data_IF_375538959159
#
_entry.id   IF_375538959159
#
_cell.length_a   1.000
_cell.length_b   1.000
_cell.length_c   1.000
_cell.angle_alpha   90.00
_cell.angle_beta   90.00
_cell.angle_gamma   90.00
#
_symmetry.space_group_name_H-M   'P 1'
#
loop_
_entity.id
_entity.type
_entity.pdbx_description
1 polymer ?
#
# COMPACT_ATOMS: atom_id res chain seq x y z
N UNK A 1 27.09 1.31 52.33
CA UNK A 1 25.84 1.67 52.07
C UNK A 1 25.37 1.49 50.28
N UNK A 2 24.43 0.64 50.05
CA UNK A 2 24.55 -0.27 48.49
C UNK A 2 23.69 1.49 47.97
N UNK A 3 24.52 1.02 46.29
CA UNK A 3 24.11 2.49 45.54
C UNK A 3 22.45 2.04 45.28
N UNK A 4 21.59 3.41 45.19
CA UNK A 4 20.13 3.11 45.21
C UNK A 4 20.05 2.82 43.60
N UNK A 5 19.09 1.85 43.56
CA UNK A 5 18.65 1.24 42.43
C UNK A 5 17.05 0.86 42.11
N UNK A 6 16.93 1.85 40.98
CA UNK A 6 15.44 2.00 40.30
C UNK A 6 15.19 0.98 39.79
N UNK A 7 13.99 0.79 39.35
CA UNK A 7 13.00 0.02 37.90
C UNK A 7 12.46 1.19 37.64
N UNK A 8 12.18 0.62 36.41
CA UNK A 8 11.11 1.04 35.44
C UNK A 8 9.72 0.58 36.02
N UNK A 9 10.07 -0.67 36.40
CA UNK A 9 8.40 -1.53 36.83
C UNK A 9 8.18 -1.15 38.00
N UNK A 10 9.23 -0.61 38.97
CA UNK A 10 8.89 0.58 40.62
C UNK A 10 8.58 1.68 40.05
N UNK A 11 8.55 1.95 39.19
CA UNK A 11 8.03 3.41 39.29
C UNK A 11 6.55 3.53 38.08
N UNK A 12 6.64 2.58 37.43
CA UNK A 12 5.01 2.31 36.87
C UNK A 12 4.01 1.98 38.17
N UNK A 13 4.58 0.91 39.03
CA UNK A 13 3.57 0.68 40.05
C UNK A 13 3.23 1.90 40.86
N UNK A 14 4.08 3.14 40.82
CA UNK A 14 3.80 4.36 41.69
C UNK A 14 2.88 5.18 40.82
N UNK A 15 2.62 5.10 39.49
CA UNK A 15 1.90 6.15 38.31
C UNK A 15 2.64 7.04 37.37
N UNK A 16 3.70 6.18 37.41
CA UNK A 16 4.53 7.33 36.15
C UNK A 16 4.38 6.74 34.65
N UNK A 17 3.44 8.02 34.03
CA UNK A 17 3.52 7.64 32.59
C UNK A 17 4.79 7.19 31.80
N UNK A 18 4.35 6.14 31.13
CA UNK A 18 5.05 4.99 29.84
C UNK A 18 5.72 6.63 29.41
N UNK A 19 7.18 6.50 28.53
CA UNK A 19 7.84 7.32 28.08
C UNK A 19 9.39 7.71 29.01
N UNK A 20 9.80 8.89 28.38
CA UNK A 20 11.27 9.80 29.13
C UNK A 20 11.11 10.04 30.37
N UNK A 21 10.00 10.24 31.03
CA UNK A 21 9.93 10.36 32.24
C UNK A 21 10.18 9.11 33.50
N UNK A 22 10.34 7.86 32.76
CA UNK A 22 10.83 7.26 33.65
C UNK A 22 12.59 7.04 33.94
N UNK A 23 12.80 7.33 32.65
CA UNK A 23 14.05 7.09 32.21
C UNK A 23 15.34 8.28 32.86
N UNK A 24 14.45 9.50 32.94
CA UNK A 24 14.78 10.83 33.53
C UNK A 24 14.77 10.93 35.36
N UNK A 25 13.60 10.10 36.00
CA UNK A 25 13.25 10.07 37.21
C UNK A 25 14.48 8.96 37.79
N UNK A 26 14.55 7.65 37.58
CA UNK A 26 15.51 6.98 37.07
C UNK A 26 16.81 7.86 37.17
N UNK A 27 17.53 8.03 36.31
CA UNK A 27 18.60 8.92 36.52
C UNK A 27 18.53 10.12 37.35
N UNK A 28 17.94 11.13 37.62
CA UNK A 28 17.80 11.65 38.66
C UNK A 28 18.31 11.42 39.99
N UNK A 29 17.35 10.45 40.50
CA UNK A 29 17.45 9.53 42.08
C UNK A 29 18.45 9.29 41.71
N UNK A 30 19.16 8.05 41.07
CA UNK A 30 20.70 8.03 41.01
C UNK A 30 21.74 8.59 41.58
N UNK A 31 21.20 10.02 40.74
CA UNK A 31 22.36 11.05 40.75
C UNK A 31 22.27 11.94 42.02
N UNK A 32 21.25 12.15 42.07
CA UNK A 32 21.34 13.16 43.40
C UNK A 32 20.73 12.70 44.73
N UNK A 33 20.15 11.54 44.67
CA UNK A 33 18.99 10.52 45.87
C UNK A 33 20.20 9.32 46.25
N UNK A 34 21.73 9.02 45.78
CA UNK A 34 22.10 7.77 45.75
C UNK A 34 22.27 7.12 47.49
N UNK A 35 21.71 7.86 48.51
CA UNK A 35 22.32 7.59 49.59
C UNK A 35 20.92 7.11 50.27
N UNK A 36 19.71 7.44 49.57
CA UNK A 36 18.42 6.83 50.07
C UNK A 36 17.96 5.58 49.89
N UNK A 37 17.44 5.11 50.46
CA UNK A 37 16.76 3.74 50.23
C UNK A 37 15.42 3.37 49.28
N UNK A 38 15.41 2.84 48.62
CA UNK A 38 14.04 2.62 47.61
C UNK A 38 13.06 2.83 47.92
N UNK A 39 12.57 2.69 49.24
CA UNK A 39 10.97 3.17 49.70
C UNK A 39 11.20 4.79 49.82
N UNK A 40 12.59 5.52 50.27
CA UNK A 40 12.18 6.87 50.58
C UNK A 40 12.31 7.74 48.85
N UNK A 41 13.07 7.28 48.46
CA UNK A 41 13.22 7.58 46.70
C UNK A 41 11.93 7.19 46.23
N UNK A 42 11.31 6.18 46.71
CA UNK A 42 9.91 6.20 45.49
C UNK A 42 9.10 7.37 46.33
N UNK A 43 8.71 7.29 47.18
CA UNK A 43 8.53 8.48 48.39
C UNK A 43 8.42 9.82 47.77
N UNK A 44 9.30 10.12 47.71
CA UNK A 44 9.95 11.67 47.13
C UNK A 44 9.18 11.74 45.24
N UNK A 45 9.37 10.37 45.29
CA UNK A 45 8.71 10.63 43.02
C UNK A 45 7.27 10.27 43.11
N UNK A 46 6.28 10.07 44.38
CA UNK A 46 5.22 10.13 44.61
C UNK A 46 4.46 11.66 44.65
N UNK A 47 5.56 12.22 45.59
CA UNK A 47 5.17 13.40 46.33
C UNK A 47 5.33 14.57 44.76
N UNK A 48 6.26 14.09 43.84
CA UNK A 48 6.81 14.79 42.54
C UNK A 48 5.50 14.69 41.56
N UNK A 49 5.04 13.35 41.63
CA UNK A 49 3.88 12.94 40.90
C UNK A 49 2.70 13.75 41.24
N UNK A 50 2.16 13.45 42.99
CA UNK A 50 0.97 14.15 42.98
C UNK A 50 1.01 16.07 42.96
N UNK A 51 1.86 16.81 42.88
CA UNK A 51 1.87 17.89 42.75
C UNK A 51 3.33 18.35 42.22
N UNK A 52 3.62 18.54 40.76
CA UNK A 52 4.74 18.53 40.05
C UNK A 52 4.87 19.69 40.12
N UNK A 53 4.25 21.09 39.67
CA UNK A 53 4.58 22.56 39.43
C UNK A 53 5.33 22.52 40.88
N UNK A 54 5.08 22.08 42.19
CA UNK A 54 5.61 22.62 43.44
C UNK A 54 7.25 22.13 43.00
N UNK A 55 8.08 21.47 42.11
CA UNK A 55 9.03 21.32 41.82
C UNK A 55 9.73 21.43 41.16
N UNK A 56 8.91 22.74 40.29
CA UNK A 56 9.57 23.44 39.01
C UNK A 56 10.56 23.87 39.43
N UNK A 57 10.74 24.34 40.44
CA UNK A 57 12.30 25.31 40.77
C UNK A 57 13.32 24.46 41.84
N UNK A 58 13.09 23.18 42.07
CA UNK A 58 13.40 22.36 42.78
C UNK A 58 15.41 22.14 41.95
N UNK A 59 16.51 22.31 42.30
CA UNK A 59 17.46 22.01 41.25
C UNK A 59 17.79 20.11 41.61
N UNK A 60 16.78 19.30 42.39
CA UNK A 60 17.19 18.14 42.18
C UNK A 60 16.00 17.34 41.34
N UNK A 61 14.82 17.97 41.07
CA UNK A 61 13.59 17.43 40.56
C UNK A 61 13.03 18.21 40.01
N UNK A 62 13.36 19.61 39.40
CA UNK A 62 13.18 20.19 38.25
C UNK A 62 12.71 19.45 36.94
N UNK A 63 14.05 18.51 36.81
CA UNK A 63 13.94 17.89 35.41
C UNK A 63 12.61 16.69 35.72
N UNK A 64 12.37 15.86 36.61
CA UNK A 64 11.32 15.12 36.20
C UNK A 64 10.21 15.72 36.80
N UNK A 65 9.91 16.89 37.53
CA UNK A 65 8.67 17.85 37.47
C UNK A 65 8.79 18.44 36.18
N UNK A 66 9.41 18.92 35.55
CA UNK A 66 8.82 19.22 34.32
C UNK A 66 8.78 18.40 33.04
N UNK A 67 9.42 17.06 33.30
CA UNK A 67 8.75 15.97 32.70
C UNK A 67 7.11 15.46 32.74
N UNK A 68 6.46 15.37 33.98
CA UNK A 68 5.41 15.41 34.47
C UNK A 68 4.33 16.58 34.05
N UNK A 69 4.89 17.50 33.67
CA UNK A 69 4.72 18.61 33.84
C UNK A 69 4.61 19.25 31.82
N UNK A 70 4.86 18.25 31.18
CA UNK A 70 5.30 18.38 29.90
C UNK A 70 3.32 17.90 29.86
N UNK A 71 2.67 19.08 29.99
CA UNK A 71 1.28 19.34 29.57
C UNK A 71 0.71 19.06 27.75
N UNK A 72 1.13 17.66 27.43
CA UNK A 72 0.62 17.50 26.38
C UNK A 72 -0.89 18.81 26.08
N UNK A 73 -0.12 20.04 25.57
CA UNK A 73 -1.76 20.86 24.82
C UNK A 73 -1.42 19.41 23.64
N UNK A 74 -3.08 19.63 23.67
CA UNK A 74 -3.63 18.56 22.74
C UNK A 74 -3.25 19.56 21.29
N UNK A 75 -2.56 19.03 20.67
CA UNK A 75 -2.05 19.52 19.40
C UNK A 75 -2.65 18.54 18.22
N UNK A 76 -3.22 18.03 18.76
CA UNK A 76 -3.69 16.78 17.71
C UNK A 76 -4.42 18.01 16.97
N UNK A 77 -4.81 17.67 15.62
CA UNK A 77 -6.28 18.60 14.73
C UNK A 77 -7.56 17.62 15.14
N UNK A 78 -8.21 18.00 15.77
CA UNK A 78 -9.21 17.33 15.73
C UNK A 78 -10.02 16.69 14.60
N UNK A 79 -10.56 15.94 14.56
CA UNK A 79 -11.47 15.02 13.64
C UNK A 79 -13.13 15.66 13.73
N UNK A 80 -13.69 15.94 12.48
CA UNK A 80 -14.88 16.27 12.24
C UNK A 80 -15.76 15.63 12.90
N UNK A 81 -17.03 16.41 13.59
CA UNK A 81 -18.28 15.65 14.27
C UNK A 81 -18.92 14.98 13.39
N UNK A 82 -19.12 15.63 12.63
CA UNK A 82 -20.24 15.07 11.04
C UNK A 82 -18.86 14.46 10.02
N UNK A 83 -19.32 12.91 9.67
CA UNK A 83 -18.62 12.49 8.44
C UNK A 83 -18.95 13.25 7.09
N UNK A 84 -18.30 12.78 6.19
CA UNK A 84 -18.14 13.99 5.05
C UNK A 84 -19.18 12.44 4.43
N UNK A 85 -19.85 12.67 3.51
CA UNK A 85 -20.68 11.61 2.53
C UNK A 85 -19.61 10.46 2.03
N UNK A 86 -20.38 9.17 2.37
CA UNK A 86 -19.30 7.70 0.87
C UNK A 86 -20.37 7.22 1.02
N UNK A 87 -19.96 6.33 -0.39
CA UNK A 87 -21.13 5.44 -0.50
C UNK A 87 -20.24 4.00 -0.36
N UNK A 88 -20.80 2.93 0.17
CA UNK A 88 -20.39 1.42 0.25
C UNK A 88 -20.83 0.61 -0.67
N UNK A 89 -20.04 0.16 -1.37
CA UNK A 89 -20.17 -0.86 -2.30
C UNK A 89 -19.99 -2.58 -2.01
N UNK A 90 -20.72 -3.38 -1.73
CA UNK A 90 -20.78 -4.59 -1.27
C UNK A 90 -20.39 -5.04 0.01
N UNK A 91 -21.23 -3.91 1.19
CA UNK A 91 -20.82 -3.88 2.09
C UNK A 91 -20.89 -4.99 3.25
N UNK A 92 -21.87 -6.56 2.61
CA UNK A 92 -21.86 -7.45 3.08
C UNK A 92 -20.19 -8.61 3.28
N UNK A 93 -19.23 -7.87 2.36
CA UNK A 93 -18.01 -8.44 2.43
C UNK A 93 -17.14 -7.84 3.18
N UNK A 94 -17.19 -6.65 3.49
CA UNK A 94 -16.41 -5.65 4.42
C UNK A 94 -16.43 -5.92 5.78
N UNK A 95 -15.06 -6.06 6.34
CA UNK A 95 -15.02 -6.38 7.56
C UNK A 95 -15.02 -4.56 8.50
N UNK A 96 -15.01 -4.84 9.58
CA UNK A 96 -15.62 -4.04 10.84
C UNK A 96 -14.35 -3.30 10.30
N UNK A 97 -13.22 -3.55 10.76
CA UNK A 97 -11.75 -2.53 10.74
C UNK A 97 -11.69 -1.96 9.63
N UNK A 98 -12.34 -2.38 8.46
CA UNK A 98 -11.86 -1.57 6.94
C UNK A 98 -12.94 -0.66 7.07
N UNK A 99 -14.10 -0.79 7.76
CA UNK A 99 -15.31 0.43 7.83
C UNK A 99 -14.68 1.46 8.80
N UNK A 100 -14.40 1.09 10.20
CA UNK A 100 -13.65 2.01 11.22
C UNK A 100 -12.47 2.81 10.58
N UNK A 101 -11.71 2.19 9.67
CA UNK A 101 -10.62 3.06 9.43
C UNK A 101 -11.31 3.97 8.14
N UNK A 102 -12.60 3.78 7.30
CA UNK A 102 -13.15 4.40 6.18
C UNK A 102 -13.48 6.03 7.30
N UNK A 103 -14.52 5.31 7.93
CA UNK A 103 -15.04 6.23 9.16
C UNK A 103 -14.54 7.37 9.87
N UNK A 104 -12.79 6.79 9.85
CA UNK A 104 -12.21 8.07 10.33
C UNK A 104 -12.01 8.96 9.10
N UNK A 105 -11.46 8.15 8.30
CA UNK A 105 -10.54 8.94 7.71
C UNK A 105 -11.50 9.53 6.32
N UNK A 106 -13.05 9.78 6.38
CA UNK A 106 -14.12 11.15 5.80
C UNK A 106 -14.36 11.76 7.04
N UNK A 107 -14.01 11.71 8.12
CA UNK A 107 -13.77 13.00 9.67
C UNK A 107 -12.78 13.94 9.73
N UNK A 108 -11.55 13.57 8.44
CA UNK A 108 -10.08 14.32 8.10
C UNK A 108 -10.97 15.84 8.00
N UNK A 109 -10.28 16.59 8.68
CA UNK A 109 -10.48 18.28 8.73
C UNK A 109 -10.92 18.74 6.60
N UNK A 110 -9.76 17.99 6.11
CA UNK A 110 -9.59 17.82 4.48
C UNK A 110 -10.73 17.42 3.93
N UNK A 111 -11.13 15.91 4.31
CA UNK A 111 -11.72 14.76 3.35
C UNK A 111 -13.18 15.62 2.96
N UNK A 112 -13.40 15.97 1.93
CA UNK A 112 -14.63 16.16 1.12
C UNK A 112 -15.57 15.18 0.76
N UNK A 113 -15.24 13.82 0.23
CA UNK A 113 -16.01 12.88 -0.13
C UNK A 113 -15.10 11.42 -0.20
N UNK A 114 -15.97 10.51 0.36
CA UNK A 114 -15.17 8.99 -0.15
C UNK A 114 -15.87 8.12 -0.95
N UNK A 115 -15.08 6.73 -0.89
CA UNK A 115 -16.04 5.48 -1.10
C UNK A 115 -15.92 4.33 -0.79
N UNK A 116 -16.41 3.38 -0.60
CA UNK A 116 -15.16 2.08 0.15
C UNK A 116 -15.86 0.92 -1.29
N UNK A 117 -14.53 0.16 -1.78
CA UNK A 117 -15.14 -0.70 -2.89
C UNK A 117 -15.62 -2.12 -2.51
N UNK A 118 -16.14 -3.34 -2.33
CA UNK A 118 -16.26 -4.43 -2.60
C UNK A 118 -15.23 -5.27 -2.07
N UNK A 119 -13.89 -4.97 -2.44
CA UNK A 119 -12.55 -5.52 -1.97
C UNK A 119 -12.10 -5.23 -0.71
N UNK A 120 -12.87 -4.06 -0.46
CA UNK A 120 -12.21 -3.77 0.92
C UNK A 120 -11.99 -4.25 1.92
N UNK A 121 -10.63 -4.09 2.47
CA UNK A 121 -10.00 -4.78 3.58
C UNK A 121 -9.25 -3.81 4.72
N UNK A 122 -8.76 -4.34 5.90
CA UNK A 122 -8.03 -3.68 6.82
C UNK A 122 -6.81 -3.81 6.57
N UNK A 123 -6.19 -1.87 6.32
CA UNK A 123 -4.81 -1.77 5.86
C UNK A 123 -4.05 -0.96 6.97
N UNK A 124 -3.68 0.09 6.74
CA UNK A 124 -2.94 1.27 7.26
C UNK A 124 -3.57 2.78 6.81
N UNK A 125 -3.95 3.35 7.67
CA UNK A 125 -4.74 5.02 7.33
C UNK A 125 -6.27 4.62 7.37
N UNK A 126 -6.06 5.18 5.37
CA UNK A 126 -6.83 4.04 4.62
C UNK A 126 -7.11 3.19 4.18
N UNK A 127 -7.93 2.02 4.03
CA UNK A 127 -8.21 1.19 3.90
C UNK A 127 -8.09 0.56 2.36
N UNK A 128 -7.28 -0.78 2.33
CA UNK A 128 -7.49 -1.27 0.62
C UNK A 128 -8.81 -1.20 0.48
N UNK A 129 -9.10 -0.67 -0.60
CA UNK A 129 -10.58 -0.70 -1.69
C UNK A 129 -10.87 1.07 -1.07
N UNK A 130 -10.31 1.41 -0.04
CA UNK A 130 -10.51 3.24 -0.25
C UNK A 130 -10.30 4.10 -1.15
N UNK A 131 -11.36 4.91 -1.51
CA UNK A 131 -11.65 6.02 -2.20
C UNK A 131 -11.13 7.50 -1.09
N UNK A 132 -10.84 8.22 -0.97
CA UNK A 132 -10.75 9.62 -0.23
C UNK A 132 -10.87 10.99 -1.27
N UNK A 133 -11.45 11.66 -1.45
CA UNK A 133 -11.10 12.91 -1.59
C UNK A 133 -11.24 14.04 -0.89
N UNK A 134 -9.70 14.66 -0.84
CA UNK A 134 -9.46 15.35 0.13
C UNK A 134 -9.21 17.40 -1.06
N UNK A 135 -9.43 18.37 -0.25
CA UNK A 135 -9.08 19.64 -0.58
C UNK A 135 -7.29 20.12 0.20
N UNK A 136 -6.93 20.14 -1.01
CA UNK A 136 -5.44 20.86 -0.80
C UNK A 136 -4.59 20.08 -0.24
N UNK A 137 -4.62 18.90 -0.07
CA UNK A 137 -3.88 17.89 1.02
C UNK A 137 -3.76 16.49 0.60
N UNK A 138 -2.42 16.46 0.48
CA UNK A 138 -1.91 14.55 -0.12
C UNK A 138 -1.76 14.06 1.00
N UNK A 139 -2.08 12.50 1.58
CA UNK A 139 -2.08 11.87 2.46
C UNK A 139 -1.37 10.82 2.23
N UNK A 140 -0.09 10.71 2.61
CA UNK A 140 1.26 9.88 1.74
C UNK A 140 0.48 8.24 2.33
N UNK A 141 0.05 8.20 3.55
CA UNK A 141 -0.69 6.82 3.70
C UNK A 141 -2.01 6.59 3.05
N UNK A 142 -2.54 7.10 2.49
CA UNK A 142 -4.21 6.97 1.88
C UNK A 142 -3.22 7.34 0.30
N UNK A 143 -2.40 7.20 -0.09
CA UNK A 143 -1.40 6.31 -1.55
C UNK A 143 -1.34 4.80 -0.99
N UNK A 144 -0.78 4.97 0.24
CA UNK A 144 -0.10 3.52 0.37
C UNK A 144 1.76 3.55 0.18
N UNK A 145 1.97 2.53 0.99
CA UNK A 145 3.57 1.98 0.61
C UNK A 145 4.58 1.76 -0.26
N UNK A 146 3.53 1.25 -1.65
CA UNK A 146 3.49 1.04 -2.73
C UNK A 146 3.21 1.38 -4.08
N UNK A 147 3.87 2.90 -3.63
CA UNK A 147 3.38 3.99 -4.97
C UNK A 147 3.31 4.04 -5.90
N UNK A 148 2.45 4.09 -6.65
CA UNK A 148 2.14 3.60 -8.22
C UNK A 148 1.99 1.97 -8.63
N UNK A 149 2.09 1.02 -7.43
CA UNK A 149 1.61 -0.07 -7.75
C UNK A 149 0.19 -0.37 -8.62
N UNK A 150 0.14 -1.10 -9.74
CA UNK A 150 -0.50 -1.44 -10.67
C UNK A 150 -0.37 -2.83 -11.33
N UNK A 151 -1.73 -2.70 -12.21
CA UNK A 151 -1.66 -3.82 -12.96
C UNK A 151 -1.24 -3.35 -14.96
N UNK A 152 -0.76 -4.38 -15.26
CA UNK A 152 -0.42 -4.28 -16.93
C UNK A 152 -0.94 -5.30 -17.32
N UNK A 153 -1.73 -5.41 -18.83
CA UNK A 153 -1.88 -6.47 -19.02
C UNK A 153 -1.76 -6.06 -20.82
N UNK A 154 -0.71 -7.21 -21.65
CA UNK A 154 -0.72 -7.18 -22.96
C UNK A 154 -1.05 -8.02 -23.37
N UNK A 155 -1.92 -7.91 -24.51
CA UNK A 155 -2.34 -8.98 -25.54
C UNK A 155 -1.79 -8.99 -26.47
N UNK A 156 -1.30 -10.35 -27.25
CA UNK A 156 0.10 -10.64 -28.04
C UNK A 156 -0.53 -12.00 -28.84
N UNK A 157 0.21 -11.57 -30.29
CA UNK A 157 -0.22 -12.22 -31.65
C UNK A 157 -0.26 -13.79 -31.27
N UNK A 158 0.40 -14.31 -30.36
CA UNK A 158 0.79 -15.72 -30.25
C UNK A 158 -0.39 -16.75 -29.84
N UNK A 159 -0.50 -17.96 -30.79
CA UNK A 159 -1.70 -18.47 -30.62
C UNK A 159 -1.89 -19.15 -29.15
N UNK A 160 -3.53 -19.08 -28.82
CA UNK A 160 -3.58 -19.80 -27.34
C UNK A 160 -2.39 -20.83 -27.20
N UNK A 161 -2.79 -22.25 -28.17
CA UNK A 161 -2.25 -23.33 -28.35
C UNK A 161 -0.83 -23.07 -27.99
N UNK A 162 0.32 -22.55 -28.07
CA UNK A 162 1.25 -22.17 -27.74
C UNK A 162 1.46 -22.55 -26.20
N UNK A 163 0.29 -22.18 -25.29
CA UNK A 163 0.83 -22.20 -23.56
C UNK A 163 1.42 -23.86 -23.39
N UNK A 164 0.32 -24.45 -23.97
CA UNK A 164 0.29 -26.14 -24.14
C UNK A 164 1.54 -26.29 -24.62
N UNK A 165 1.54 -26.21 -25.86
CA UNK A 165 2.82 -26.72 -27.02
C UNK A 165 4.38 -26.59 -26.27
N UNK A 166 3.97 -25.23 -25.99
CA UNK A 166 5.90 -24.45 -25.74
C UNK A 166 5.83 -24.47 -24.09
N UNK A 167 4.88 -24.87 -23.26
CA UNK A 167 4.77 -24.66 -21.82
C UNK A 167 6.42 -24.08 -21.06
N UNK A 168 7.04 -25.14 -21.10
CA UNK A 168 8.24 -24.80 -21.34
C UNK A 168 9.27 -23.91 -21.45
N UNK A 169 8.77 -23.45 -22.45
CA UNK A 169 9.50 -21.77 -23.08
C UNK A 169 8.99 -20.66 -21.96
N UNK A 170 7.85 -20.77 -22.00
CA UNK A 170 7.25 -19.51 -21.04
C UNK A 170 7.55 -19.67 -20.03
N UNK A 171 7.75 -21.04 -18.97
CA UNK A 171 8.27 -21.30 -17.72
C UNK A 171 10.05 -20.38 -18.01
N UNK A 172 10.24 -21.10 -19.03
CA UNK A 172 12.08 -19.87 -19.06
C UNK A 172 11.89 -19.13 -19.10
N UNK A 173 11.14 -18.83 -20.20
CA UNK A 173 11.39 -16.67 -20.27
C UNK A 173 10.60 -15.97 -18.96
N UNK A 174 9.81 -16.37 -18.23
CA UNK A 174 9.51 -15.95 -17.07
C UNK A 174 10.57 -15.83 -16.10
N UNK A 175 11.52 -17.27 -15.85
CA UNK A 175 12.54 -17.29 -15.02
C UNK A 175 13.80 -16.13 -15.36
N UNK A 176 13.68 -16.63 -16.35
CA UNK A 176 15.28 -15.55 -17.11
C UNK A 176 14.60 -13.86 -17.14
N UNK A 177 13.97 -13.82 -17.83
CA UNK A 177 13.51 -12.33 -17.87
C UNK A 177 12.91 -11.50 -17.09
N UNK A 178 12.53 -11.99 -15.26
CA UNK A 178 11.63 -11.71 -14.71
C UNK A 178 12.70 -11.42 -13.04
N UNK A 179 12.42 -10.39 -12.44
CA UNK A 179 13.38 -11.17 -10.67
C UNK A 179 12.71 -10.29 -9.64
N UNK A 180 12.48 -11.26 -8.75
CA UNK A 180 11.54 -11.19 -7.78
C UNK A 180 12.42 -11.27 -6.28
N UNK A 181 11.46 -10.97 -5.59
CA UNK A 181 12.30 -10.53 -3.85
C UNK A 181 12.47 -9.28 -3.80
N UNK A 182 12.63 -9.48 -2.44
CA UNK A 182 12.80 -7.73 -1.58
C UNK A 182 14.60 -7.47 -1.99
N UNK A 183 14.67 -6.41 -2.70
CA UNK A 183 16.30 -6.24 -3.29
C UNK A 183 17.11 -6.41 -4.12
N UNK A 184 16.30 -7.37 -5.06
CA UNK A 184 16.63 -7.95 -6.21
C UNK A 184 16.45 -7.19 -7.02
N UNK A 185 18.16 -6.81 -7.99
CA UNK A 185 18.45 -5.91 -9.16
C UNK A 185 19.14 -6.51 -10.21
N UNK A 186 19.03 -6.02 -11.35
CA UNK A 186 19.67 -6.29 -12.72
C UNK A 186 21.30 -5.99 -12.32
N UNK A 187 22.29 -6.83 -13.00
CA UNK A 187 23.94 -6.68 -13.45
C UNK A 187 23.65 -5.43 -14.38
N UNK A 188 22.82 -5.63 -15.43
CA UNK A 188 23.14 -4.82 -16.32
C UNK A 188 22.26 -3.59 -15.93
N UNK A 189 22.42 -2.71 -16.12
CA UNK A 189 21.65 -1.46 -15.70
C UNK A 189 20.80 -1.15 -17.15
N UNK A 190 19.65 -0.49 -17.34
CA UNK A 190 18.69 -0.41 -18.09
C UNK A 190 18.94 1.12 -18.70
N UNK A 191 19.11 1.88 -19.22
CA UNK A 191 18.91 3.35 -19.38
C UNK A 191 16.94 3.52 -20.21
N UNK A 192 16.89 4.31 -18.82
CA UNK A 192 15.43 4.27 -19.55
C UNK A 192 15.27 5.77 -18.96
N UNK A 193 14.38 6.64 -19.92
CA UNK A 193 14.18 8.13 -19.58
C UNK A 193 13.55 8.37 -18.39
N UNK A 194 12.78 7.37 -17.42
CA UNK A 194 12.42 7.59 -16.24
C UNK A 194 13.64 7.99 -15.03
N UNK A 195 14.94 7.43 -15.21
CA UNK A 195 16.58 7.46 -14.47
C UNK A 195 16.94 8.76 -14.77
N UNK A 196 16.30 9.77 -16.11
CA UNK A 196 17.05 10.69 -16.16
C UNK A 196 16.52 11.85 -15.47
N UNK A 197 14.85 12.09 -14.88
CA UNK A 197 14.77 12.47 -14.17
C UNK A 197 15.53 13.68 -13.57
N UNK A 198 15.23 15.14 -13.65
CA UNK A 198 16.16 16.14 -12.71
C UNK A 198 15.78 15.77 -11.41
N UNK A 199 14.61 15.67 -10.72
CA UNK A 199 13.96 15.31 -9.05
C UNK A 199 15.35 14.61 -8.79
N UNK A 200 15.52 13.25 -9.55
CA UNK A 200 16.65 12.48 -9.15
C UNK A 200 18.31 12.86 -8.19
N UNK A 201 18.08 14.68 -9.05
CA UNK A 201 19.18 15.26 -8.56
C UNK A 201 18.92 16.58 -7.39
N UNK A 202 17.18 16.76 -7.94
CA UNK A 202 17.07 18.43 -6.96
C UNK A 202 16.44 17.74 -5.97
N UNK A 203 15.79 16.23 -5.53
CA UNK A 203 15.58 15.81 -4.43
C UNK A 203 16.83 15.28 -3.38
N UNK A 204 16.39 15.51 -2.07
CA UNK A 204 17.68 14.92 -1.33
C UNK A 204 17.81 13.27 -1.27
N UNK A 205 16.58 12.87 -0.97
CA UNK A 205 16.17 11.66 -0.73
C UNK A 205 16.06 10.85 -1.81
N UNK A 206 15.36 11.10 -3.29
CA UNK A 206 15.76 10.20 -4.61
C UNK A 206 17.10 10.46 -4.87
N UNK A 207 17.94 11.52 -4.63
CA UNK A 207 19.29 11.28 -5.27
C UNK A 207 20.16 10.17 -4.24
N UNK A 208 19.84 10.00 -2.94
CA UNK A 208 20.78 8.97 -2.35
C UNK A 208 19.51 7.44 -3.02
N UNK A 209 18.50 7.52 -3.56
CA UNK A 209 18.15 6.07 -3.96
C UNK A 209 18.02 5.87 -5.45
N UNK A 210 18.55 6.83 -6.30
CA UNK A 210 18.70 6.91 -7.62
C UNK A 210 19.70 5.59 -8.03
N UNK A 211 20.79 5.37 -7.39
CA UNK A 211 21.37 4.23 -7.98
C UNK A 211 20.89 2.77 -8.07
N UNK A 212 19.95 2.71 -6.56
CA UNK A 212 19.28 1.66 -6.28
C UNK A 212 17.80 1.69 -7.57
N UNK A 213 17.40 2.32 -7.49
CA UNK A 213 16.11 2.62 -8.72
C UNK A 213 16.97 1.94 -9.93
N UNK A 214 18.41 2.51 -10.19
CA UNK A 214 18.41 2.06 -11.79
C UNK A 214 18.71 0.30 -11.42
N UNK A 215 19.50 0.04 -10.52
CA UNK A 215 19.21 -1.47 -10.27
C UNK A 215 17.96 -2.43 -9.94
N UNK A 216 17.52 -1.88 -9.92
CA UNK A 216 15.72 -2.43 -9.74
C UNK A 216 14.93 -2.37 -10.25
N UNK A 217 15.09 -1.45 -12.11
CA UNK A 217 14.20 -1.02 -12.57
C UNK A 217 14.14 -2.47 -13.09
N UNK A 218 12.62 -2.46 -13.92
CA UNK A 218 12.27 -3.73 -14.25
C UNK A 218 12.29 -4.66 -13.40
N UNK A 219 12.09 -4.48 -12.40
CA UNK A 219 11.83 -5.94 -11.35
C UNK A 219 10.86 -5.91 -11.13
N UNK A 220 10.50 -7.16 -10.77
CA UNK A 220 8.68 -7.72 -10.44
C UNK A 220 8.53 -7.31 -8.44
N UNK A 221 9.52 -7.94 -7.78
CA UNK A 221 9.30 -7.21 -6.46
C UNK A 221 9.06 -8.89 -5.50
N UNK A 222 8.21 -8.50 -4.20
CA UNK A 222 7.79 -9.18 -3.40
C UNK A 222 6.34 -9.16 -2.84
N UNK A 223 6.10 -9.99 -1.85
CA UNK A 223 4.52 -9.48 -1.42
C UNK A 223 3.57 -10.66 -2.89
N UNK A 224 2.44 -9.50 -2.87
CA UNK A 224 1.56 -9.81 -3.81
C UNK A 224 1.56 -9.53 -5.70
N UNK A 225 3.08 -9.59 -5.69
CA UNK A 225 3.67 -9.28 -7.04
C UNK A 225 3.50 -10.39 -8.12
N UNK A 226 3.25 -10.12 -9.04
CA UNK A 226 3.19 -11.44 -9.99
C UNK A 226 3.89 -11.16 -11.45
N UNK A 227 3.76 -12.07 -12.15
CA UNK A 227 4.16 -12.04 -13.91
C UNK A 227 3.64 -13.56 -14.33
N UNK A 228 2.46 -13.42 -14.85
CA UNK A 228 1.73 -14.38 -15.41
C UNK A 228 1.09 -14.39 -16.69
N UNK A 229 1.38 -15.50 -17.62
CA UNK A 229 0.84 -15.60 -18.58
C UNK A 229 -0.53 -16.47 -18.56
N UNK A 230 -1.36 -16.06 -19.64
CA UNK A 230 -2.78 -16.47 -19.47
C UNK A 230 -3.84 -16.01 -20.85
N UNK A 231 -5.11 -16.89 -20.45
CA UNK A 231 -6.01 -16.96 -21.64
C UNK A 231 -6.63 -15.71 -21.57
N UNK A 232 -6.67 -14.83 -22.74
CA UNK A 232 -7.80 -13.41 -23.16
C UNK A 232 -8.77 -13.61 -23.36
N UNK A 233 -10.47 -13.79 -22.89
CA UNK A 233 -11.31 -13.73 -23.38
C UNK A 233 -11.69 -12.29 -23.75
N UNK A 234 -12.20 -12.15 -24.77
CA UNK A 234 -12.46 -10.91 -25.16
C UNK A 234 -13.78 -10.94 -25.73
N UNK A 235 -14.67 -10.18 -25.45
CA UNK A 235 -16.38 -9.99 -25.40
C UNK A 235 -16.63 -8.64 -26.43
N UNK A 236 -17.54 -8.72 -27.48
CA UNK A 236 -18.52 -7.73 -28.38
C UNK A 236 -17.27 -6.83 -28.43
N UNK A 237 -17.72 -6.16 -29.11
CA UNK A 237 -17.19 -4.17 -29.15
C UNK A 237 -16.34 -3.71 -27.68
N UNK A 238 -14.93 -4.09 -28.04
CA UNK A 238 -14.08 -3.42 -26.74
C UNK A 238 -13.53 -2.51 -27.22
N UNK A 239 -12.48 -1.62 -25.91
CA UNK A 239 -12.31 -0.27 -25.92
C UNK A 239 -10.73 -0.55 -26.55
N UNK A 240 -10.27 -2.18 -26.41
CA UNK A 240 -9.11 -2.48 -27.01
C UNK A 240 -8.84 -2.40 -28.60
N UNK A 241 -9.72 -2.54 -29.22
CA UNK A 241 -9.56 -2.39 -30.64
C UNK A 241 -9.43 -4.07 -31.26
N UNK A 242 -9.86 -4.68 -30.35
CA UNK A 242 -9.59 -6.41 -30.99
C UNK A 242 -11.44 -7.00 -31.24
N UNK A 243 -11.23 -8.00 -31.99
CA UNK A 243 -12.42 -8.63 -32.45
C UNK A 243 -12.37 -9.68 -31.11
N UNK A 244 -14.03 -9.72 -31.45
CA UNK A 244 -14.55 -10.82 -30.23
C UNK A 244 -13.48 -11.97 -30.71
N UNK A 245 -12.83 -12.73 -29.13
CA UNK A 245 -12.30 -13.92 -29.51
C UNK A 245 -11.19 -13.87 -28.37
N UNK A 246 -10.39 -15.33 -28.63
CA UNK A 246 -9.36 -15.66 -27.86
C UNK A 246 -7.97 -15.53 -28.02
N UNK A 247 -7.67 -15.21 -27.05
CA UNK A 247 -5.90 -14.29 -27.71
C UNK A 247 -5.08 -14.64 -25.89
N UNK A 248 -3.90 -14.78 -26.06
CA UNK A 248 -2.84 -14.76 -25.23
C UNK A 248 -2.40 -13.48 -24.34
N UNK A 249 -2.47 -13.92 -23.52
CA UNK A 249 -2.48 -12.36 -22.23
C UNK A 249 -1.21 -12.56 -21.59
N UNK A 250 -0.13 -11.60 -21.42
CA UNK A 250 0.56 -11.10 -20.48
C UNK A 250 0.51 -9.91 -19.13
N UNK A 251 0.18 -10.82 -18.04
CA UNK A 251 -0.40 -9.79 -17.12
C UNK A 251 0.78 -9.46 -16.16
N UNK A 252 1.37 -8.39 -15.75
CA UNK A 252 2.15 -8.30 -14.41
C UNK A 252 1.12 -7.26 -13.13
N UNK A 253 1.33 -7.56 -12.11
CA UNK A 253 1.02 -6.93 -10.87
C UNK A 253 2.76 -6.40 -10.15
N UNK A 254 2.92 -5.30 -10.41
CA UNK A 254 4.31 -4.37 -9.36
C UNK A 254 3.97 -2.77 -9.23
N UNK A 255 4.49 -2.32 -8.43
CA UNK A 255 4.75 -1.01 -8.06
C UNK A 255 6.19 -0.72 -8.50
N UNK A 256 6.40 0.68 -7.72
CA UNK A 256 7.36 1.22 -7.86
C UNK A 256 8.77 0.65 -6.97
N UNK A 257 8.89 -0.30 -6.14
CA UNK A 257 9.47 -0.90 -5.63
C UNK A 257 10.78 0.02 -4.32
N UNK A 258 11.46 -0.32 -3.84
CA UNK A 258 12.47 0.24 -3.34
C UNK A 258 12.26 1.59 -3.35
N UNK A 259 12.19 2.50 -4.26
CA UNK A 259 11.78 3.85 -4.43
C UNK A 259 10.79 4.27 -3.80
N UNK A 260 9.60 3.91 -4.27
CA UNK A 260 8.27 4.37 -3.65
C UNK A 260 8.23 3.71 -2.28
N UNK A 261 8.62 2.60 -1.76
CA UNK A 261 8.65 2.63 -0.41
C UNK A 261 9.04 3.72 0.76
N UNK A 262 10.49 3.82 -0.09
CA UNK A 262 11.40 4.72 0.69
C UNK A 262 10.61 6.31 1.15
N UNK A 263 10.15 6.72 -0.43
CA UNK A 263 9.49 7.46 -0.48
C UNK A 263 7.96 7.74 0.57
N UNK A 264 7.45 6.93 0.25
CA UNK A 264 6.10 6.28 0.97
C UNK A 264 6.44 6.72 2.85
N UNK A 265 7.80 6.09 3.06
CA UNK A 265 8.29 6.11 4.26
C UNK A 265 8.44 7.15 4.84
N UNK A 266 8.95 8.04 4.38
CA UNK A 266 9.72 9.55 4.42
C UNK A 266 8.42 10.64 4.93
N UNK A 267 7.67 10.38 3.58
CA UNK A 267 7.08 11.35 3.89
C UNK A 267 5.44 11.44 4.66
N UNK A 268 5.33 10.04 4.85
CA UNK A 268 4.54 9.94 6.09
C UNK A 268 5.22 10.19 7.39
N UNK A 269 6.18 9.60 7.56
CA UNK A 269 7.01 10.36 9.08
C UNK A 269 6.90 11.75 9.03
N UNK A 270 7.23 12.80 7.89
CA UNK A 270 7.00 13.84 7.83
C UNK A 270 5.67 14.53 8.40
N UNK A 271 4.46 13.89 7.90
CA UNK A 271 2.70 14.05 7.79
C UNK A 271 2.72 13.92 9.38
N UNK A 272 3.34 12.73 9.75
CA UNK A 272 2.72 12.85 11.36
C UNK A 272 3.27 13.57 12.19
N UNK A 273 4.40 13.95 11.80
CA UNK A 273 4.70 15.63 12.76
C UNK A 273 4.95 17.00 12.47
N UNK A 274 4.46 17.11 11.32
CA UNK A 274 3.70 18.15 10.85
C UNK A 274 2.01 18.13 11.46
N UNK A 275 1.46 17.22 11.13
CA UNK A 275 -0.32 17.27 11.05
C UNK A 275 -0.06 16.16 12.39
N UNK A 276 0.01 16.19 13.28
CA UNK A 276 -0.15 15.63 14.82
C UNK A 276 -1.69 15.29 14.25
N UNK A 277 -2.43 13.99 14.81
CA UNK A 277 -4.30 13.39 14.85
C UNK A 277 -3.90 12.27 15.96
N UNK A 278 -5.10 12.63 16.64
CA UNK A 278 -5.71 11.64 16.96
C UNK A 278 -5.14 10.50 16.73
N UNK A 279 -5.30 9.84 18.23
CA UNK A 279 -4.47 7.97 17.35
C UNK A 279 -5.10 7.20 16.70
N UNK A 280 -5.78 7.31 16.48
CA UNK A 280 -7.16 6.31 15.65
C UNK A 280 -7.15 6.83 14.05
N UNK A 281 -6.40 7.90 14.31
CA UNK A 281 -6.34 8.69 12.69
C UNK A 281 -5.15 8.86 12.47
N UNK A 282 -4.17 8.81 13.58
CA UNK A 282 -2.40 8.87 13.30
C UNK A 282 -1.61 8.60 11.87
N UNK A 283 -2.39 7.72 11.26
CA UNK A 283 -2.01 7.05 9.97
C UNK A 283 -3.04 7.91 8.77
N UNK A 284 -3.37 8.88 8.67
CA UNK A 284 -4.23 9.48 7.82
C UNK A 284 -3.72 11.29 8.05
N UNK A 285 -2.62 11.11 8.97
CA UNK A 285 -1.73 12.59 8.79
C UNK A 285 -1.58 12.88 7.39
N UNK A 286 -1.70 14.73 6.92
CA UNK A 286 -0.91 14.89 5.62
C UNK A 286 -0.21 15.65 5.45
N UNK A 287 -0.04 16.29 3.75
CA UNK A 287 0.82 16.89 3.93
C UNK A 287 -0.20 18.47 2.95
N UNK A 288 -0.30 19.73 2.96
CA UNK A 288 -1.11 20.24 2.31
C UNK A 288 -0.02 20.80 1.15
N UNK A 289 -0.76 21.12 0.05
CA UNK A 289 0.06 21.07 -1.02
C UNK A 289 0.67 22.28 -1.60
N UNK A 290 0.43 23.58 -0.81
CA UNK A 290 0.70 24.66 -1.08
C UNK A 290 2.12 24.77 -0.08
N UNK A 291 2.39 23.66 0.97
CA UNK A 291 3.91 23.81 2.23
C UNK A 291 4.62 22.76 0.67
N UNK A 292 6.17 23.37 1.38
CA UNK A 292 7.07 22.85 0.79
C UNK A 292 7.08 21.22 0.73
N UNK A 293 7.00 20.75 1.99
CA UNK A 293 6.87 19.26 2.40
C UNK A 293 6.02 18.66 1.18
N UNK A 294 4.48 18.98 1.15
CA UNK A 294 3.78 18.69 0.09
C UNK A 294 3.88 18.85 -1.31
N UNK A 295 4.49 19.49 -2.17
CA UNK A 295 5.24 19.70 -3.09
C UNK A 295 6.29 18.66 -3.94
N UNK A 296 7.07 18.34 -2.51
CA UNK A 296 8.14 17.75 -2.25
C UNK A 296 7.43 16.44 -2.68
N UNK A 297 6.84 15.84 -1.43
CA UNK A 297 6.08 14.56 -1.77
C UNK A 297 5.07 14.22 -2.93
N UNK A 298 4.36 15.32 -3.36
CA UNK A 298 3.97 15.45 -4.82
C UNK A 298 4.31 14.94 -6.10
N UNK A 299 5.38 15.23 -6.13
CA UNK A 299 6.74 15.50 -7.00
C UNK A 299 7.30 14.00 -7.07
N UNK A 300 7.79 13.82 -6.01
CA UNK A 300 8.65 11.90 -5.71
C UNK A 300 7.14 11.18 -5.74
N UNK A 301 6.26 11.47 -5.93
CA UNK A 301 4.80 10.25 -5.63
C UNK A 301 4.90 10.46 -7.45
N UNK A 302 4.76 11.00 -7.95
CA UNK A 302 4.55 11.53 -9.40
C UNK A 302 5.40 10.59 -10.00
N UNK A 303 6.98 10.85 -9.52
CA UNK A 303 7.90 10.31 -10.04
C UNK A 303 7.87 8.38 -9.86
N UNK A 304 7.87 8.13 -8.38
CA UNK A 304 7.55 6.87 -8.11
C UNK A 304 6.42 6.07 -9.03
N UNK A 305 5.56 7.35 -9.31
CA UNK A 305 4.09 6.06 -10.77
C UNK A 305 4.93 5.94 -11.43
N UNK A 306 5.67 7.18 -12.80
CA UNK A 306 6.33 6.91 -13.45
C UNK A 306 7.36 5.35 -13.73
N UNK A 307 7.84 5.45 -12.60
CA UNK A 307 8.79 4.34 -12.47
C UNK A 307 8.13 2.95 -12.02
N UNK A 308 7.29 2.81 -11.61
CA UNK A 308 6.47 1.94 -11.78
C UNK A 308 5.98 1.23 -13.26
N UNK A 309 5.78 2.37 -13.88
CA UNK A 309 4.92 2.44 -14.84
C UNK A 309 6.48 1.62 -16.27
N UNK A 310 7.44 2.64 -15.78
CA UNK A 310 8.72 2.00 -16.45
C UNK A 310 9.26 0.19 -16.51
N UNK A 311 8.66 -0.04 -14.76
CA UNK A 311 8.57 -1.10 -14.61
C UNK A 311 8.27 -2.29 -15.34
N UNK A 312 7.11 -1.75 -15.64
CA UNK A 312 6.12 -2.83 -16.19
C UNK A 312 6.42 -2.90 -17.83
N UNK A 313 6.72 -2.06 -18.47
CA UNK A 313 6.97 -1.64 -19.76
C UNK A 313 8.06 -2.82 -20.11
N UNK A 314 9.26 -2.38 -19.26
CA UNK A 314 10.62 -3.36 -19.48
C UNK A 314 10.19 -4.70 -19.52
N UNK A 315 9.36 -5.20 -18.10
CA UNK A 315 9.14 -6.61 -17.85
C UNK A 315 8.29 -7.33 -19.51
N UNK A 316 7.55 -6.11 -19.91
CA UNK A 316 6.47 -7.16 -20.94
C UNK A 316 7.35 -7.00 -21.93
N UNK A 317 8.12 -5.95 -22.14
CA UNK A 317 8.85 -5.67 -23.34
C UNK A 317 10.22 -6.72 -23.71
N UNK A 318 11.11 -7.40 -22.33
CA UNK A 318 11.46 -8.50 -22.74
C UNK A 318 10.98 -9.88 -22.70
N UNK A 319 9.75 -9.90 -22.32
CA UNK A 319 9.04 -11.00 -22.45
C UNK A 319 8.34 -11.61 -23.60
N UNK A 320 7.70 -10.23 -24.33
CA UNK A 320 7.17 -10.28 -25.80
C UNK A 320 8.12 -10.68 -26.30
N UNK A 321 9.70 -10.23 -26.52
CA UNK A 321 10.75 -10.01 -27.50
C UNK A 321 11.20 -11.56 -27.32
N UNK A 322 11.69 -11.73 -25.92
CA UNK A 322 11.96 -12.89 -25.77
C UNK A 322 10.47 -14.36 -26.51
N UNK A 323 9.96 -14.41 -26.57
CA UNK A 323 8.44 -15.29 -26.90
C UNK A 323 8.51 -15.02 -28.74
N UNK A 324 9.03 -13.81 -28.97
CA UNK A 324 8.95 -13.76 -30.52
C UNK A 324 7.66 -13.00 -30.99
N UNK A 325 6.82 -12.39 -29.85
CA UNK A 325 5.48 -12.26 -30.12
C UNK A 325 5.25 -10.72 -30.40
N UNK A 326 4.34 -10.01 -30.97
CA UNK A 326 4.01 -8.65 -30.93
C UNK A 326 2.66 -8.58 -30.08
N UNK A 327 2.92 -7.04 -29.77
CA UNK A 327 1.66 -6.59 -28.76
C UNK A 327 0.59 -6.18 -29.80
N UNK A 328 -0.52 -6.92 -29.03
CA UNK A 328 -2.21 -6.15 -29.82
C UNK A 328 -2.51 -5.33 -29.32
N UNK A 329 -2.54 -5.37 -28.02
CA UNK A 329 -3.25 -4.06 -27.51
C UNK A 329 -2.64 -3.94 -25.93
N UNK A 330 -2.50 -3.34 -24.69
CA UNK A 330 -2.55 -3.04 -23.67
C UNK A 330 -3.09 -2.42 -22.96
N UNK A 331 -3.78 -2.73 -21.60
CA UNK A 331 -4.54 -2.34 -20.70
C UNK A 331 -3.85 -2.36 -19.19
N UNK A 332 -3.85 -0.95 -18.68
CA UNK A 332 -2.69 -0.47 -17.56
C UNK A 332 -4.15 0.38 -16.60
N UNK A 333 -3.36 0.12 -15.52
CA UNK A 333 -4.27 0.98 -14.16
C UNK A 333 -3.61 1.43 -12.91
N UNK A 334 -3.40 2.17 -11.97
CA UNK A 334 -3.30 2.23 -11.18
C UNK A 334 -3.81 1.76 -9.78
N UNK A 335 -3.50 1.88 -8.99
CA UNK A 335 -4.76 1.06 -7.53
C UNK A 335 -3.70 2.02 -6.19
N UNK A 336 -2.54 2.34 -6.34
CA UNK A 336 -1.99 2.86 -5.34
C UNK A 336 -1.46 4.35 -5.66
N UNK A 337 -2.44 5.67 -5.80
CA UNK A 337 -1.82 6.71 -5.95
C UNK A 337 -3.12 7.46 -6.07
N UNK A 338 -2.56 8.73 -5.84
CA UNK A 338 -3.38 10.13 -5.69
C UNK A 338 -3.22 10.98 -7.03
N UNK A 339 -4.73 11.12 -7.23
CA UNK A 339 -4.82 12.44 -8.34
C UNK A 339 -5.19 13.79 -8.49
N UNK A 340 -5.04 14.64 -9.22
CA UNK A 340 -6.05 15.94 -8.84
C UNK A 340 -6.69 16.11 -9.80
N UNK A 341 -8.34 16.01 -9.49
CA UNK A 341 -9.25 15.31 -10.38
C UNK A 341 -10.59 16.84 -10.01
N UNK A 342 -11.41 17.23 -10.92
CA UNK A 342 -12.33 17.79 -10.70
C UNK A 342 -13.21 16.97 -10.73
N UNK A 343 -14.10 17.35 -9.30
CA UNK A 343 -15.59 16.60 -9.16
C UNK A 343 -16.73 17.73 -8.17
N UNK A 344 -17.83 17.76 -8.76
CA UNK A 344 -18.66 18.57 -8.94
C UNK A 344 -17.76 20.49 -8.86
N UNK A 345 -17.30 20.54 -9.75
CA UNK A 345 -16.48 21.93 -10.22
C UNK A 345 -15.21 22.35 -9.11
N UNK A 346 -15.21 21.44 -8.07
CA UNK A 346 -14.19 21.78 -7.32
C UNK A 346 -12.75 20.21 -7.40
N UNK A 347 -11.81 21.24 -7.75
CA UNK A 347 -9.87 20.50 -7.70
C UNK A 347 -10.38 19.90 -6.37
N UNK A 348 -9.99 18.33 -6.33
CA UNK A 348 -10.00 17.49 -4.90
C UNK A 348 -8.62 16.70 -5.50
N UNK A 349 -8.15 16.26 -4.58
CA UNK A 349 -7.11 15.38 -4.25
C UNK A 349 -7.67 13.72 -3.96
N UNK A 350 -7.82 13.08 -5.28
CA UNK A 350 -8.25 11.88 -4.92
C UNK A 350 -7.34 10.81 -4.83
N UNK A 351 -7.54 9.97 -3.50
CA UNK A 351 -6.39 9.05 -2.97
C UNK A 351 -7.29 7.38 -3.33
N UNK A 352 -7.01 6.63 -3.81
CA UNK A 352 -6.95 5.40 -4.01
C UNK A 352 -5.88 4.80 -3.83
N UNK A 353 -6.73 3.47 -2.98
CA UNK A 353 -5.00 2.60 -2.24
C UNK A 353 -6.27 0.91 -2.17
N UNK A 354 -5.40 0.46 -2.99
CA UNK A 354 -6.26 -0.76 -3.49
C UNK A 354 -8.05 -0.33 -4.31
N UNK A 355 -7.78 0.66 -5.44
CA UNK A 355 -9.25 0.86 -5.70
C UNK A 355 -8.31 1.58 -7.12
N UNK A 356 -8.92 1.52 -8.49
CA UNK A 356 -8.48 2.03 -9.54
C UNK A 356 -9.46 3.10 -10.11
N UNK A 357 -8.96 3.75 -11.18
CA UNK A 357 -9.78 5.38 -11.77
C UNK A 357 -10.54 4.03 -12.84
N UNK A 358 -12.00 4.10 -12.65
CA UNK A 358 -12.78 4.29 -13.52
C UNK A 358 -13.98 4.70 -13.73
N UNK A 359 -13.34 6.56 -14.43
CA UNK A 359 -13.88 7.37 -14.91
C UNK A 359 -14.81 6.87 -16.54
N UNK A 360 -15.60 6.84 -17.01
CA UNK A 360 -16.22 6.66 -18.47
C UNK A 360 -15.60 6.60 -19.28
N UNK A 361 -15.45 5.01 -19.49
CA UNK A 361 -14.78 4.83 -20.51
C UNK A 361 -13.30 4.39 -20.48
N UNK A 362 -12.33 4.41 -19.18
CA UNK A 362 -11.75 3.96 -18.64
C UNK A 362 -10.91 2.22 -18.63
N UNK A 363 -10.26 1.89 -19.14
CA UNK A 363 -9.96 0.89 -19.41
C UNK A 363 -9.19 0.44 -18.18
N UNK A 364 -9.53 -0.69 -17.36
CA UNK A 364 -8.57 -1.48 -16.40
C UNK A 364 -8.48 -3.32 -15.90
N UNK A 365 -7.74 -3.82 -15.51
CA UNK A 365 -7.91 -5.02 -15.23
C UNK A 365 -8.05 -5.55 -13.88
N UNK A 366 -9.24 -5.95 -13.47
CA UNK A 366 -9.56 -6.42 -11.83
C UNK A 366 -8.70 -7.85 -11.48
N UNK A 367 -8.15 -8.36 -11.27
CA UNK A 367 -7.28 -9.17 -11.14
C UNK A 367 -8.05 -10.23 -10.26
N UNK A 368 -8.39 -11.79 -10.40
CA UNK A 368 -8.91 -12.42 -9.09
C UNK A 368 -7.93 -13.04 -8.06
N UNK A 369 -7.29 -14.32 -8.54
CA UNK A 369 -6.11 -14.80 -7.74
C UNK A 369 -5.00 -15.41 -8.42
N UNK A 370 -3.93 -16.38 -8.17
CA UNK A 370 -3.42 -17.05 -9.04
C UNK A 370 -4.47 -17.99 -9.46
N UNK A 371 -5.44 -18.42 -9.40
CA UNK A 371 -6.02 -19.35 -10.07
C UNK A 371 -7.78 -19.36 -10.42
N UNK A 372 -8.04 -17.94 -9.76
CA UNK A 372 -9.12 -17.13 -10.42
C UNK A 372 -9.02 -15.90 -11.33
N UNK A 373 -10.22 -16.02 -12.24
CA UNK A 373 -10.22 -15.13 -13.65
C UNK A 373 -9.89 -13.93 -13.02
N UNK A 374 -9.30 -12.86 -13.68
CA UNK A 374 -9.41 -11.14 -14.04
C UNK A 374 -10.38 -10.68 -14.65
N UNK A 375 -10.66 -9.48 -14.68
CA UNK A 375 -11.56 -9.23 -15.52
C UNK A 375 -11.10 -7.85 -16.30
N UNK A 376 -11.16 -7.98 -17.37
CA UNK A 376 -11.02 -6.72 -18.33
C UNK A 376 -12.07 -5.29 -18.17
N UNK A 377 -12.01 -4.46 -17.62
CA UNK A 377 -13.22 -3.65 -17.04
C UNK A 377 -13.45 -2.10 -18.42
N UNK A 378 -14.87 -1.70 -18.19
CA UNK A 378 -14.41 -0.21 -18.66
C UNK A 378 -15.20 0.43 -17.50
N UNK A 379 -14.83 1.79 -17.52
CA UNK A 379 -15.38 2.36 -16.56
C UNK A 379 -16.85 3.02 -16.85
N UNK A 380 -17.78 3.21 -15.93
CA UNK A 380 -18.47 3.84 -16.26
C UNK A 380 -18.80 5.27 -15.64
N UNK A 381 -17.79 5.57 -14.79
CA UNK A 381 -18.23 6.79 -14.58
C UNK A 381 -18.91 7.27 -13.33
N UNK A 382 -19.26 6.29 -12.39
CA UNK A 382 -20.26 6.77 -11.56
C UNK A 382 -19.43 7.85 -10.35
N UNK A 383 -20.05 9.03 -10.07
CA UNK A 383 -19.76 10.20 -9.44
C UNK A 383 -19.57 9.84 -7.79
N UNK A 384 -20.45 8.83 -7.33
CA UNK A 384 -21.06 8.55 -6.09
C UNK A 384 -19.55 7.32 -5.86
N UNK A 385 -18.93 6.77 -6.96
CA UNK A 385 -17.84 6.39 -6.24
C UNK A 385 -16.26 6.87 -6.60
N UNK A 386 -16.53 8.88 -6.74
CA UNK A 386 -15.61 9.51 -7.36
C UNK A 386 -14.94 8.71 -8.60
N UNK A 387 -16.21 8.13 -9.46
CA UNK A 387 -15.01 7.64 -10.69
C UNK A 387 -13.86 6.47 -10.60
N UNK A 388 -14.34 5.54 -9.65
CA UNK A 388 -13.52 4.29 -9.03
C UNK A 388 -14.18 3.15 -8.97
N UNK A 389 -12.99 1.63 -9.21
CA UNK A 389 -13.97 0.77 -8.88
C UNK A 389 -12.77 0.29 -8.19
N UNK A 390 -13.10 -1.35 -7.72
CA UNK A 390 -12.53 -2.24 -6.85
C UNK A 390 -10.95 -2.49 -7.76
N UNK A 391 -10.18 -3.05 -7.26
CA UNK A 391 -8.55 -3.51 -8.05
C UNK A 391 -8.51 -4.70 -7.81
N UNK A 392 -8.98 -5.56 -7.46
CA UNK A 392 -8.97 -6.66 -7.43
C UNK A 392 -9.75 -7.91 -6.45
N UNK A 393 -9.84 -9.06 -5.97
CA UNK A 393 -10.93 -9.50 -5.28
C UNK A 393 -10.63 -9.30 -3.76
N UNK A 394 -9.66 -8.96 -3.41
CA UNK A 394 -9.40 -8.02 -1.94
C UNK A 394 -9.05 -9.29 -1.05
N UNK A 395 -8.38 -9.40 0.41
CA UNK A 395 -7.71 -9.99 1.06
C UNK A 395 -8.79 -10.55 2.42
N UNK A 396 -9.27 -11.83 2.54
CA UNK A 396 -10.02 -12.32 3.52
C UNK A 396 -9.14 -12.63 4.74
N UNK A 397 -8.14 -12.93 4.48
CA UNK A 397 -7.27 -13.78 5.21
C UNK A 397 -6.15 -12.83 5.33
N UNK A 398 -5.36 -12.30 6.93
CA UNK A 398 -4.07 -12.11 6.57
C UNK A 398 -2.67 -13.25 6.06
N UNK A 399 -1.72 -12.89 5.83
CA UNK A 399 -0.73 -13.44 5.12
C UNK A 399 -0.49 -14.53 6.51
N UNK A 400 -0.05 -14.24 7.31
CA UNK A 400 0.16 -14.91 8.43
C UNK A 400 -1.02 -15.83 8.80
N UNK A 401 -2.14 -15.66 9.03
CA UNK A 401 -3.37 -16.42 9.25
C UNK A 401 -3.71 -17.91 7.96
N UNK A 402 -3.25 -17.24 6.68
CA UNK A 402 -3.23 -17.84 5.09
C UNK A 402 -2.29 -18.80 5.50
N UNK A 403 -0.86 -18.42 5.84
CA UNK A 403 0.41 -19.15 5.50
C UNK A 403 -0.28 -20.06 7.09
N UNK A 404 -0.76 -19.93 8.25
CA UNK A 404 -0.76 -21.30 9.00
C UNK A 404 -2.08 -21.77 8.82
N UNK A 405 -2.80 -21.64 7.89
CA UNK A 405 -4.59 -22.69 7.92
C UNK A 405 -4.47 -22.96 6.38
N UNK A 406 -3.51 -23.35 5.38
CA UNK A 406 -3.75 -23.18 4.19
C UNK A 406 -2.26 -24.37 3.84
N UNK A 407 -2.16 -25.24 3.68
CA UNK A 407 -1.49 -26.19 3.73
C UNK A 407 -0.57 -26.15 1.97
N UNK A 408 0.48 -26.78 1.79
CA UNK A 408 1.05 -26.67 0.25
C UNK A 408 0.40 -27.51 -0.42
N UNK A 409 -0.19 -28.90 0.20
CA UNK A 409 -0.90 -29.87 -0.45
C UNK A 409 -1.93 -29.43 -1.03
N UNK A 410 -3.11 -28.86 -0.45
CA UNK A 410 -4.76 -28.00 -0.85
C UNK A 410 -3.93 -26.84 -1.70
N UNK A 411 -2.69 -26.44 -1.66
CA UNK A 411 -2.69 -25.07 -2.73
C UNK A 411 -2.42 -25.84 -4.01
N UNK A 412 -1.47 -27.04 -4.08
CA UNK A 412 -0.56 -27.41 -5.27
C UNK A 412 -2.04 -28.74 -6.06
N UNK A 413 -3.01 -28.75 -4.82
CA UNK A 413 -4.18 -29.71 -5.54
C UNK A 413 -5.19 -28.36 -6.29
N UNK A 414 -5.29 -27.49 -5.92
CA UNK A 414 -5.98 -26.37 -6.40
C UNK A 414 -5.64 -25.76 -7.85
N UNK A 415 -4.09 -25.94 -7.42
CA UNK A 415 -3.40 -25.58 -8.54
C UNK A 415 -3.66 -26.48 -9.60
N UNK A 416 -3.32 -27.60 -9.70
CA UNK A 416 -3.47 -28.79 -10.53
C UNK A 416 -4.73 -28.87 -11.24
N UNK A 417 -6.25 -28.80 -10.77
CA UNK A 417 -7.63 -28.77 -10.51
C UNK A 417 -7.60 -26.96 -11.63
N UNK A 418 -7.09 -26.41 -11.47
CA UNK A 418 -7.62 -25.35 -12.57
C UNK A 418 -6.71 -24.86 -13.77
N UNK A 419 -5.94 -26.25 -13.73
CA UNK A 419 -4.17 -26.25 -14.89
C UNK A 419 -3.45 -25.48 -14.93
N UNK A 420 -3.09 -24.71 -13.68
CA UNK A 420 -2.27 -23.54 -13.31
C UNK A 420 -0.60 -23.86 -12.79
N UNK A 421 -0.03 -23.42 -13.67
CA UNK A 421 1.38 -24.01 -13.27
C UNK A 421 2.34 -22.30 -12.44
N UNK A 422 2.38 -22.65 -10.68
CA UNK A 422 2.86 -21.78 -10.41
C UNK A 422 4.40 -21.99 -10.09
N UNK A 423 5.02 -20.65 -9.89
CA UNK A 423 6.84 -20.82 -9.98
C UNK A 423 6.78 -19.86 -8.98
N UNK A 424 7.19 -20.05 -7.83
CA UNK A 424 7.79 -19.47 -6.64
C UNK A 424 6.48 -19.24 -5.74
N UNK A 425 5.98 -18.41 -5.16
CA UNK A 425 4.75 -18.30 -4.29
C UNK A 425 4.75 -19.05 -2.83
N UNK A 426 3.76 -18.88 -2.18
CA UNK A 426 3.31 -19.51 -0.63
C UNK A 426 2.04 -20.13 -0.66
N UNK A 427 1.26 -20.37 0.34
CA UNK A 427 0.13 -20.61 0.69
C UNK A 427 -0.23 -19.28 1.13
N UNK A 428 0.35 -18.46 1.88
CA UNK A 428 -0.07 -17.01 1.91
C UNK A 428 -0.39 -16.22 0.89
N UNK A 429 -0.10 -16.46 -0.44
CA UNK A 429 -0.72 -15.94 -1.32
C UNK A 429 -2.11 -16.90 -2.11
N UNK A 430 -2.41 -17.96 -1.52
CA UNK A 430 -3.20 -19.30 -2.22
C UNK A 430 -4.99 -18.27 -2.34
N UNK A 431 -5.22 -19.02 -3.50
CA UNK A 431 -6.94 -18.23 -4.03
C UNK A 431 -7.64 -18.64 -2.39
N UNK A 432 -7.69 -19.01 -1.52
CA UNK A 432 -8.64 -19.23 -0.54
C UNK A 432 -8.16 -17.91 0.60
N UNK A 433 -6.99 -17.31 0.41
CA UNK A 433 -6.84 -15.76 1.31
C UNK A 433 -7.72 -15.04 0.86
N UNK A 434 -7.84 -15.14 -0.49
CA UNK A 434 -8.97 -14.01 -1.46
C UNK A 434 -10.02 -14.29 -1.00
N UNK A 435 -11.04 -12.62 -1.35
CA UNK A 435 -12.92 -12.84 -1.39
C UNK A 435 -13.34 -13.73 -2.85
N UNK A 436 -14.01 -14.03 -3.03
CA UNK A 436 -14.35 -14.39 -4.19
C UNK A 436 -15.05 -12.92 -5.27
N UNK A 437 -14.08 -13.28 -6.16
CA UNK A 437 -13.77 -12.11 -7.40
C UNK A 437 -15.40 -12.11 -8.06
N UNK A 438 -16.10 -13.18 -8.34
CA UNK A 438 -17.38 -12.91 -8.98
C UNK A 438 -18.30 -12.19 -8.43
N UNK A 439 -18.57 -12.57 -6.33
CA UNK A 439 -19.22 -11.38 -6.21
C UNK A 439 -18.99 -9.66 -5.63
N UNK A 440 -17.57 -10.05 -5.84
CA UNK A 440 -16.78 -8.42 -6.21
C UNK A 440 -17.36 -7.79 -7.10
N UNK A 441 -16.89 -8.79 -8.43
CA UNK A 441 -17.46 -7.74 -9.63
C UNK A 441 -19.15 -7.77 -9.39
N UNK A 442 -19.75 -8.57 -8.74
CA UNK A 442 -21.43 -8.51 -9.29
C UNK A 442 -21.84 -7.04 -8.26
N UNK A 443 -21.06 -6.74 -7.27
CA UNK A 443 -21.14 -5.69 -6.34
C UNK A 443 -21.17 -4.82 -6.42
N UNK A 444 -20.45 -4.15 -8.07
CA UNK A 444 -20.02 -2.90 -8.35
C UNK A 444 -19.80 -3.02 -10.23
N UNK A 445 -21.26 -4.06 -10.29
CA UNK A 445 -21.62 -4.00 -11.59
C UNK A 445 -22.35 -2.18 -12.01
N UNK A 446 -22.78 -1.34 -11.30
CA UNK A 446 -22.96 -0.16 -11.67
C UNK A 446 -21.39 0.93 -11.68
N UNK A 447 -20.31 0.38 -11.76
CA UNK A 447 -19.10 1.28 -11.46
C UNK A 447 -18.36 0.89 -12.93
N UNK A 448 -18.65 -0.40 -12.91
CA UNK A 448 -17.69 -1.04 -14.51
C UNK A 448 -18.63 -2.01 -15.43
N UNK A 449 -18.61 -1.75 -16.88
CA UNK A 449 -18.63 -2.91 -17.78
C UNK A 449 -18.02 -4.12 -17.71
N UNK A 450 -18.06 -5.24 -17.95
CA UNK A 450 -17.08 -6.02 -18.05
C UNK A 450 -16.92 -6.32 -19.47
N UNK A 451 -15.74 -6.14 -20.31
CA UNK A 451 -14.81 -6.15 -21.58
C UNK A 451 -14.54 -7.19 -22.06
N UNK A 452 -13.49 -8.02 -21.34
CA UNK A 452 -13.46 -9.39 -21.47
C UNK A 452 -13.04 -10.11 -19.83
N UNK A 453 -12.54 -11.07 -20.01
CA UNK A 453 -11.95 -11.32 -19.15
C UNK A 453 -10.64 -12.28 -19.10
N UNK A 454 -9.67 -12.50 -18.31
CA UNK A 454 -7.83 -13.17 -18.30
C UNK A 454 -8.14 -14.15 -17.11
N UNK A 455 -8.00 -15.44 -18.10
CA UNK A 455 -7.34 -16.54 -16.94
C UNK A 455 -5.91 -16.84 -17.14
N UNK A 456 -5.29 -17.03 -15.76
CA UNK A 456 -4.03 -17.15 -15.53
C UNK A 456 -3.99 -18.67 -15.64
N UNK A 457 -2.53 -19.10 -16.47
CA UNK A 457 -2.33 -20.23 -17.18
C UNK A 457 -0.57 -20.63 -16.57
N UNK A 458 -0.18 -19.65 -16.40
CA UNK A 458 1.40 -19.88 -15.74
C UNK A 458 1.83 -18.71 -15.23
N UNK A 459 2.19 -18.68 -13.54
CA UNK A 459 2.16 -17.79 -12.64
C UNK A 459 3.40 -17.90 -12.19
N UNK A 460 4.06 -16.72 -11.94
CA UNK A 460 5.57 -16.55 -11.25
C UNK A 460 5.13 -15.20 -10.74
N UNK A 461 5.59 -15.69 -9.56
CA UNK A 461 5.81 -14.70 -7.96
C UNK A 461 7.06 -14.78 -7.14
N UNK A 462 7.07 -14.05 -6.45
CA UNK A 462 8.28 -14.41 -5.05
C UNK A 462 8.28 -15.25 -4.28
N UNK A 463 9.07 -15.92 -3.77
CA UNK A 463 9.02 -16.95 -2.98
C UNK A 463 8.56 -16.80 -1.51
N UNK A 464 7.78 -17.89 -0.98
CA UNK A 464 7.01 -18.10 0.29
C UNK A 464 7.46 -17.07 1.27
N UNK A 465 7.02 -15.69 1.96
CA UNK A 465 7.38 -15.31 2.92
C UNK A 465 8.36 -13.98 2.47
N UNK A 466 8.21 -14.04 1.38
CA UNK A 466 9.27 -12.52 1.08
C UNK A 466 8.36 -11.12 1.31
N UNK A 467 8.93 -10.19 1.89
CA UNK A 467 8.55 -9.01 1.69
C UNK A 467 8.82 -8.16 0.53
N UNK A 468 7.92 -7.07 0.68
CA UNK A 468 7.56 -5.83 -0.78
C UNK A 468 9.03 -5.57 -0.35
N UNK A 469 9.33 -4.90 0.55
CA UNK A 469 10.53 -4.73 0.79
C UNK A 469 11.43 -4.84 2.24
#
# INVERSE_FOLDING_TARGET
>A
MSKLKLTGKALRNIGFPEGPAISVAITQMEQRFRHHSEEAALEILRQVLSDPMAYLCDDALRKVAGRLIEVKEDKDIPLKEIPVPYEIYGAGFIETGALQQMNNAVRLPVAVAGALMPDAHQGYGLPIGGVLAASNAVIPYGVGVDIGCRMCLSIVDLPVASLEKRADSFIRELTTHTRFGSGASWETLTDDPVLEDPLFREIPLLRHLHHRAAGQLGTSGGGNHFVEWGIVHMTGTNDCHLPPGIYLGLLSHSGSRGLGAQVATHYTRLARELCPLPKEAQHLAWLELDSEAGQEYWQAMNLAGNYASACHHLIHRRLIKAMGAQLLARVENHHNFAWKEMHNGQELIVHRKGATPAAKGVLGIIPGSMTAPGYIVRGRGEAASLHSASHGAGRQLSRTKAAQTITRHELNKQLTEQGVVLIGGGPDEAPAAYKNINEVMAAQSSLVDVVGRFQPKIVRMADDGSRED
#
